data_IF_985427692891
#
_entry.id   IF_985427692891
#
_cell.length_a   1.000
_cell.length_b   1.000
_cell.length_c   1.000
_cell.angle_alpha   90.00
_cell.angle_beta   90.00
_cell.angle_gamma   90.00
#
_symmetry.space_group_name_H-M   'P 1'
#
loop_
_entity.id
_entity.type
_entity.pdbx_description
1 polymer ?
#
# COMPACT_ATOMS: atom_id res chain seq x y z
N UNK A 1 8.28 -1.20 27.82
CA UNK A 1 6.85 -1.17 28.41
C UNK A 1 6.06 -1.49 27.31
N UNK A 2 4.51 -0.87 27.38
CA UNK A 2 3.42 -1.26 26.60
C UNK A 2 3.62 -0.98 24.88
N UNK A 3 4.42 -0.20 24.39
CA UNK A 3 4.77 -0.63 22.90
C UNK A 3 5.63 -1.36 22.73
N UNK A 4 7.02 -1.37 22.89
CA UNK A 4 7.58 -2.56 23.07
C UNK A 4 7.30 -3.88 22.83
N UNK A 5 6.54 -4.11 24.18
CA UNK A 5 5.75 -5.37 24.59
C UNK A 5 4.77 -5.92 23.20
N UNK A 6 3.63 -4.78 22.27
CA UNK A 6 3.26 -5.10 21.46
C UNK A 6 3.87 -5.39 19.86
N UNK A 7 4.92 -4.63 19.94
CA UNK A 7 5.97 -4.68 18.53
C UNK A 7 6.23 -6.24 19.22
N UNK A 8 7.28 -6.51 20.30
CA UNK A 8 7.80 -7.99 20.30
C UNK A 8 6.51 -9.02 20.25
N UNK A 9 5.76 -8.89 20.82
CA UNK A 9 4.56 -10.18 20.39
C UNK A 9 4.33 -10.19 19.10
N UNK A 10 3.98 -9.47 18.37
CA UNK A 10 3.49 -9.26 16.57
C UNK A 10 5.18 -10.03 16.02
N UNK A 11 6.37 -9.26 16.47
CA UNK A 11 7.21 -10.28 16.07
C UNK A 11 7.44 -11.70 16.10
N UNK A 12 6.96 -12.21 17.23
CA UNK A 12 7.31 -13.33 17.31
C UNK A 12 6.03 -14.14 17.02
N UNK A 13 5.01 -13.46 17.10
CA UNK A 13 3.81 -14.44 15.90
C UNK A 13 4.29 -14.56 14.75
N UNK A 14 4.80 -13.49 14.27
CA UNK A 14 5.07 -13.27 12.73
C UNK A 14 6.37 -14.55 12.51
N UNK A 15 7.01 -14.09 13.51
CA UNK A 15 8.29 -15.15 13.04
C UNK A 15 8.36 -16.89 13.52
N UNK A 16 7.00 -17.00 14.08
CA UNK A 16 6.32 -18.62 14.53
C UNK A 16 5.33 -18.84 13.42
N UNK A 17 4.64 -18.29 12.94
CA UNK A 17 3.49 -17.73 11.70
C UNK A 17 4.54 -18.52 10.50
N UNK A 18 5.41 -17.51 10.03
CA UNK A 18 6.36 -17.79 8.65
C UNK A 18 7.13 -19.42 9.02
N UNK A 19 7.80 -19.38 10.05
CA UNK A 19 8.22 -21.06 10.25
C UNK A 19 7.17 -22.37 10.17
N UNK A 20 6.11 -21.95 10.55
CA UNK A 20 4.76 -23.38 10.44
C UNK A 20 4.94 -23.12 8.57
N UNK A 21 4.69 -22.29 8.13
CA UNK A 21 4.49 -22.25 6.53
C UNK A 21 5.71 -23.06 5.96
N UNK A 22 7.11 -22.34 6.49
CA UNK A 22 8.50 -23.54 6.59
C UNK A 22 8.09 -24.51 6.47
N UNK A 23 7.66 -25.60 7.33
CA UNK A 23 7.66 -26.21 7.71
C UNK A 23 6.13 -27.17 6.97
N UNK A 24 5.62 -26.61 6.36
CA UNK A 24 4.02 -27.04 5.73
C UNK A 24 4.24 -26.94 4.36
N UNK A 25 5.22 -26.29 3.51
CA UNK A 25 5.38 -25.98 2.09
C UNK A 25 6.47 -27.03 1.77
N UNK A 26 6.34 -27.81 0.54
CA UNK A 26 5.64 -28.30 0.18
C UNK A 26 4.93 -29.63 0.15
N UNK A 27 3.72 -29.61 1.81
CA UNK A 27 2.74 -30.65 1.71
C UNK A 27 1.49 -30.19 1.08
N UNK A 28 1.28 -31.13 0.26
CA UNK A 28 0.16 -31.03 -1.01
C UNK A 28 -1.19 -30.40 -0.09
N UNK A 29 -2.02 -29.49 -1.16
CA UNK A 29 -3.48 -29.45 -1.36
C UNK A 29 -3.88 -29.13 0.41
N UNK A 30 -3.60 -29.06 1.15
CA UNK A 30 -3.88 -28.58 2.94
C UNK A 30 -4.26 -27.30 3.14
N UNK A 31 -5.22 -26.45 3.73
CA UNK A 31 -5.53 -25.27 4.03
C UNK A 31 -4.88 -24.64 4.94
N UNK A 32 -3.55 -25.62 5.66
CA UNK A 32 -2.82 -24.85 6.44
C UNK A 32 -1.97 -23.65 6.19
N UNK A 33 -1.22 -23.93 5.06
CA UNK A 33 -0.62 -22.60 4.35
C UNK A 33 -0.98 -21.19 4.25
N UNK A 34 -2.61 -21.45 3.86
CA UNK A 34 -3.08 -20.11 4.11
C UNK A 34 -3.69 -19.94 5.43
N UNK A 35 -3.98 -21.00 6.28
CA UNK A 35 -4.54 -20.25 7.56
C UNK A 35 -3.56 -19.62 8.09
N UNK A 36 -1.94 -19.80 8.17
CA UNK A 36 -0.59 -19.41 8.46
C UNK A 36 -0.57 -17.71 7.77
N UNK A 37 -0.91 -18.43 6.46
CA UNK A 37 -1.26 -16.64 6.04
C UNK A 37 -2.13 -15.47 6.05
N UNK A 38 -2.92 -16.27 6.59
CA UNK A 38 -3.98 -15.56 7.60
C UNK A 38 -3.54 -14.81 8.87
N UNK A 39 -2.94 -15.81 9.62
CA UNK A 39 -2.13 -15.34 11.12
C UNK A 39 -1.24 -14.10 11.03
N UNK A 40 -0.11 -14.71 9.77
CA UNK A 40 0.58 -13.54 9.37
C UNK A 40 0.31 -12.43 8.95
N UNK A 41 -1.02 -11.99 8.58
CA UNK A 41 -1.58 -11.13 8.04
C UNK A 41 -2.51 -10.22 9.39
N UNK A 42 -2.68 -10.92 10.06
CA UNK A 42 -3.11 -10.16 11.75
C UNK A 42 -2.02 -9.70 12.44
N UNK A 43 -0.89 -10.43 12.52
CA UNK A 43 0.07 -10.08 12.88
C UNK A 43 0.96 -9.09 12.81
N UNK A 44 0.81 -9.40 11.38
CA UNK A 44 1.38 -8.00 10.52
C UNK A 44 0.59 -6.42 10.44
N UNK A 45 -0.33 -6.49 10.84
CA UNK A 45 -1.37 -5.63 10.61
C UNK A 45 -1.04 -4.71 12.40
N UNK A 46 -0.39 -5.83 13.32
CA UNK A 46 -0.50 -5.41 14.86
C UNK A 46 0.85 -4.84 14.57
N UNK A 47 1.65 -5.51 14.03
CA UNK A 47 3.15 -4.88 14.07
C UNK A 47 2.60 -3.45 13.52
N UNK A 48 2.25 -2.88 12.52
CA UNK A 48 2.42 -2.14 11.65
C UNK A 48 1.91 -0.94 12.66
N UNK A 49 0.61 -1.06 13.34
CA UNK A 49 0.28 -0.23 14.15
C UNK A 49 1.21 0.32 15.14
N UNK A 50 1.50 -1.26 16.08
CA UNK A 50 2.46 -0.65 17.12
C UNK A 50 3.72 0.27 16.56
N UNK A 51 4.12 -0.30 15.70
CA UNK A 51 5.91 0.67 15.07
C UNK A 51 4.97 1.94 14.26
N UNK A 52 4.08 2.40 14.17
CA UNK A 52 3.52 3.36 13.45
C UNK A 52 3.43 4.43 14.72
N UNK A 53 2.67 4.02 15.56
CA UNK A 53 2.44 4.62 17.11
C UNK A 53 4.07 4.63 17.97
N UNK A 54 5.11 3.81 17.63
CA UNK A 54 6.13 3.59 18.34
C UNK A 54 7.10 4.98 17.46
N UNK A 55 6.81 4.97 16.24
CA UNK A 55 7.41 6.19 15.59
C UNK A 55 7.42 7.62 15.72
N UNK A 56 6.07 7.73 16.05
CA UNK A 56 5.31 8.98 16.23
C UNK A 56 5.84 9.43 17.20
N UNK A 57 5.78 8.43 18.84
CA UNK A 57 5.92 8.55 19.84
C UNK A 57 7.51 8.98 20.16
N UNK A 58 8.17 8.80 19.40
CA UNK A 58 9.85 8.77 19.73
C UNK A 58 10.68 9.92 18.92
N UNK A 59 10.09 10.16 17.83
CA UNK A 59 10.43 11.56 17.09
C UNK A 59 9.87 13.20 17.51
N UNK A 60 10.94 13.36 17.39
CA UNK A 60 10.33 15.34 17.63
C UNK A 60 9.80 15.54 15.97
N UNK A 61 8.74 16.25 15.97
CA UNK A 61 7.92 16.95 15.01
C UNK A 61 9.26 17.03 13.78
N UNK A 62 10.36 18.25 14.60
CA UNK A 62 10.89 18.21 12.82
C UNK A 62 11.79 16.90 12.01
N UNK A 63 11.45 16.10 12.70
CA UNK A 63 12.39 14.97 12.57
C UNK A 63 11.14 13.64 11.79
N UNK A 64 10.18 13.56 12.12
CA UNK A 64 8.87 13.23 11.34
C UNK A 64 9.47 12.72 9.80
N UNK A 65 9.48 13.83 9.09
CA UNK A 65 10.30 13.33 7.69
C UNK A 65 11.54 12.60 7.54
N UNK A 66 12.27 12.91 8.12
CA UNK A 66 13.54 12.15 8.01
C UNK A 66 13.20 10.49 8.72
N UNK A 67 12.31 10.17 9.86
CA UNK A 67 11.77 9.07 10.28
C UNK A 67 10.68 8.00 9.02
N UNK A 68 10.08 8.72 8.27
CA UNK A 68 9.02 8.45 7.40
C UNK A 68 10.02 8.12 6.15
N UNK A 69 10.98 9.11 5.58
CA UNK A 69 11.65 8.38 4.79
C UNK A 69 12.69 7.16 4.82
N UNK A 70 13.18 7.14 5.86
CA UNK A 70 14.23 5.75 6.55
C UNK A 70 12.82 4.81 6.77
N UNK A 71 11.57 4.51 6.76
CA UNK A 71 10.87 3.56 7.08
C UNK A 71 10.56 3.42 5.31
N UNK A 72 9.94 4.10 4.64
CA UNK A 72 9.73 3.81 3.30
C UNK A 72 11.15 2.29 2.48
N UNK A 73 12.40 3.66 2.87
CA UNK A 73 13.58 3.25 2.80
C UNK A 73 13.53 1.72 3.08
N UNK A 74 13.71 1.63 4.40
CA UNK A 74 13.86 -0.08 5.40
C UNK A 74 12.73 -0.95 4.17
N UNK A 75 11.02 0.00 4.06
CA UNK A 75 10.58 -1.04 3.59
C UNK A 75 10.76 -1.66 1.95
N UNK A 76 11.44 -0.76 1.09
CA UNK A 76 11.91 -1.05 0.13
C UNK A 76 13.20 -2.19 -0.21
N UNK A 77 13.94 -2.20 0.73
CA UNK A 77 14.87 -3.31 1.04
C UNK A 77 14.22 -4.23 1.49
N UNK A 78 13.72 -4.33 2.25
CA UNK A 78 12.63 -5.41 2.47
C UNK A 78 11.98 -6.16 1.63
N UNK A 79 11.24 -5.43 1.02
CA UNK A 79 10.62 -5.88 -0.45
C UNK A 79 11.27 -6.66 -1.08
N UNK A 80 12.62 -6.04 -1.44
CA UNK A 80 13.98 -6.50 -2.36
C UNK A 80 14.12 -7.80 -1.67
N UNK A 81 14.43 -8.01 -0.38
CA UNK A 81 14.90 -9.25 -0.04
C UNK A 81 13.73 -10.17 0.03
N UNK A 82 12.62 -9.66 0.65
CA UNK A 82 11.55 -11.17 0.53
C UNK A 82 10.99 -11.33 -0.64
N UNK A 83 11.12 -10.38 -1.61
CA UNK A 83 10.53 -10.92 -2.80
C UNK A 83 11.45 -11.05 -3.61
N UNK A 84 12.46 -10.48 -4.52
CA UNK A 84 13.94 -11.44 -4.99
C UNK A 84 14.21 -12.13 -4.55
N UNK A 85 14.89 -12.24 -3.47
CA UNK A 85 15.70 -12.71 -2.22
C UNK A 85 15.03 -13.89 -1.88
N UNK A 86 13.86 -13.73 -1.21
CA UNK A 86 13.55 -15.42 -0.83
C UNK A 86 12.98 -15.93 -2.78
N UNK A 87 12.79 -15.61 -3.34
CA UNK A 87 12.51 -16.23 -4.60
C UNK A 87 14.11 -16.95 -5.25
N UNK A 88 14.99 -16.08 -5.02
CA UNK A 88 16.19 -17.23 -5.40
C UNK A 88 16.66 -18.04 -4.67
N UNK A 89 16.22 -18.11 -3.05
CA UNK A 89 16.31 -18.97 -2.38
C UNK A 89 15.89 -19.92 -2.52
N UNK A 90 14.06 -20.26 -2.90
CA UNK A 90 13.39 -21.01 -3.06
C UNK A 90 13.38 -21.44 -4.48
N UNK A 91 13.98 -21.09 -5.54
CA UNK A 91 14.65 -21.72 -6.71
C UNK A 91 15.84 -22.85 -6.44
N UNK A 92 16.91 -22.24 -5.92
CA UNK A 92 17.77 -22.97 -5.23
C UNK A 92 18.01 -24.45 -4.46
N UNK A 93 17.06 -23.79 -3.29
CA UNK A 93 16.87 -24.53 -1.89
C UNK A 93 15.30 -24.73 -1.49
N UNK A 94 14.53 -24.34 -2.21
CA UNK A 94 13.18 -24.95 -1.94
C UNK A 94 12.20 -23.61 -1.48
N UNK A 95 10.99 -24.15 -1.38
CA UNK A 95 10.20 -22.82 -0.76
C UNK A 95 10.22 -23.18 0.90
N UNK A 96 10.52 -24.09 1.43
CA UNK A 96 10.61 -24.32 3.14
C UNK A 96 12.01 -23.37 3.45
N UNK A 97 13.04 -23.53 2.68
CA UNK A 97 14.25 -22.27 3.16
C UNK A 97 14.03 -21.26 2.83
N UNK A 98 13.43 -20.80 2.01
CA UNK A 98 12.64 -19.39 1.61
C UNK A 98 12.51 -19.03 3.19
N UNK A 99 11.53 -19.62 3.50
CA UNK A 99 10.34 -19.00 4.62
C UNK A 99 11.39 -19.34 5.64
N UNK A 100 12.17 -19.94 5.61
CA UNK A 100 12.97 -20.23 6.76
C UNK A 100 13.80 -19.14 7.21
N UNK A 101 14.38 -19.03 6.26
CA UNK A 101 15.53 -17.68 5.46
C UNK A 101 14.51 -16.55 6.14
N UNK A 102 13.55 -16.13 5.82
CA UNK A 102 12.66 -15.17 5.81
C UNK A 102 12.37 -14.47 7.45
N UNK A 103 11.93 -15.89 8.31
CA UNK A 103 11.53 -15.88 9.62
C UNK A 103 13.19 -15.46 10.46
N UNK A 104 14.19 -15.85 10.04
CA UNK A 104 15.73 -15.50 10.69
C UNK A 104 16.02 -14.04 10.51
N UNK A 105 15.09 -13.61 9.21
CA UNK A 105 16.17 -12.10 8.61
C UNK A 105 14.64 -11.45 9.65
N UNK A 106 13.60 -11.78 10.43
CA UNK A 106 13.01 -11.25 11.57
C UNK A 106 13.22 -10.92 12.46
N UNK A 107 14.14 -11.58 13.21
CA UNK A 107 15.20 -11.40 14.21
C UNK A 107 16.18 -9.99 14.09
N UNK A 108 16.17 -9.65 12.94
CA UNK A 108 16.64 -8.08 12.74
C UNK A 108 15.89 -7.09 13.75
N UNK A 109 14.68 -7.14 13.53
CA UNK A 109 13.66 -6.50 13.68
C UNK A 109 13.22 -6.39 15.56
N UNK A 110 13.40 -7.93 15.81
CA UNK A 110 13.45 -8.19 17.50
C UNK A 110 14.43 -7.76 18.10
N UNK A 111 16.19 -7.58 17.64
CA UNK A 111 17.40 -7.01 17.52
C UNK A 111 16.61 -5.47 17.76
N UNK A 112 16.24 -4.52 16.81
CA UNK A 112 16.27 -3.22 16.87
C UNK A 112 14.93 -2.49 17.71
N UNK A 113 14.10 -3.49 18.03
CA UNK A 113 13.06 -3.29 19.25
C UNK A 113 13.75 -3.03 20.14
N UNK A 114 14.41 -3.87 20.80
CA UNK A 114 15.24 -4.31 21.70
C UNK A 114 16.22 -3.04 22.29
N UNK A 115 16.57 -2.95 21.34
CA UNK A 115 18.02 -2.03 21.19
C UNK A 115 17.43 -0.68 21.45
N UNK A 116 16.48 0.01 20.72
CA UNK A 116 15.89 0.77 20.95
C UNK A 116 15.24 1.35 22.52
N UNK A 117 15.43 2.83 22.76
CA UNK A 117 14.72 3.17 24.18
C UNK A 117 13.12 3.28 23.84
N UNK A 118 12.56 2.71 24.93
CA UNK A 118 10.94 3.04 24.96
C UNK A 118 10.76 4.56 25.09
N UNK A 119 9.41 4.65 24.75
CA UNK A 119 9.28 6.35 24.00
C UNK A 119 9.15 6.54 25.45
N UNK A 120 9.18 7.87 26.02
CA UNK A 120 8.74 8.30 27.32
C UNK A 120 7.23 8.56 27.63
N UNK A 121 6.74 7.57 28.92
CA UNK A 121 5.48 7.34 29.02
C UNK A 121 5.02 8.83 28.97
N UNK A 122 4.38 9.50 28.19
CA UNK A 122 3.65 10.43 28.58
C UNK A 122 2.83 10.23 29.48
N UNK A 123 2.48 10.80 30.50
CA UNK A 123 1.48 10.73 31.54
C UNK A 123 -0.10 11.23 30.81
N UNK A 124 -0.42 10.03 30.21
CA UNK A 124 -2.26 10.22 29.25
C UNK A 124 -2.16 8.79 30.09
N UNK A 125 -2.18 9.00 31.25
CA UNK A 125 -3.55 8.73 32.58
C UNK A 125 -5.02 10.07 32.10
N UNK A 126 -4.86 10.18 30.90
CA UNK A 126 -6.16 10.77 30.66
C UNK A 126 -7.85 9.51 31.01
N UNK A 127 -7.57 9.50 32.38
CA UNK A 127 -8.91 8.90 32.88
C UNK A 127 -8.85 7.30 32.50
N UNK A 128 -8.95 6.34 33.67
CA UNK A 128 -9.65 4.77 33.19
C UNK A 128 -11.32 5.12 32.32
N UNK A 129 -11.77 5.41 31.53
CA UNK A 129 -12.58 4.85 30.80
C UNK A 129 -13.22 4.28 31.63
N UNK A 130 -14.46 4.38 32.67
CA UNK A 130 -14.80 3.70 33.78
C UNK A 130 -15.33 2.25 33.52
N UNK A 131 -15.66 2.36 32.26
CA UNK A 131 -16.20 0.53 31.73
C UNK A 131 -15.75 0.80 30.49
N UNK A 132 -15.27 -0.90 30.35
CA UNK A 132 -14.79 -0.75 28.84
C UNK A 132 -15.71 -1.10 27.99
N UNK A 133 -16.83 -1.01 28.06
CA UNK A 133 -17.84 -0.84 27.30
C UNK A 133 -18.00 0.58 26.53
N UNK A 134 -17.92 1.52 27.75
CA UNK A 134 -17.49 3.01 26.62
C UNK A 134 -16.54 3.21 25.53
N UNK A 135 -15.18 2.58 26.29
CA UNK A 135 -13.99 2.67 25.76
C UNK A 135 -14.00 2.04 24.60
N UNK A 136 -14.63 0.74 24.24
CA UNK A 136 -14.92 0.10 23.20
C UNK A 136 -15.65 0.25 22.17
N UNK A 137 -17.16 1.15 22.68
CA UNK A 137 -17.93 2.11 22.18
C UNK A 137 -17.15 3.20 21.49
N UNK A 138 -16.57 3.82 22.12
CA UNK A 138 -15.67 4.88 21.86
C UNK A 138 -14.46 5.21 20.35
N UNK A 139 -13.82 3.93 20.89
CA UNK A 139 -12.82 3.29 20.05
C UNK A 139 -13.65 2.79 18.87
N UNK A 140 -14.20 2.07 18.84
CA UNK A 140 -14.80 1.14 17.75
C UNK A 140 -16.33 2.03 17.07
N UNK A 141 -17.33 2.58 17.33
CA UNK A 141 -18.02 3.21 17.17
C UNK A 141 -17.82 5.00 16.82
N UNK A 142 -16.76 5.74 17.64
CA UNK A 142 -17.33 7.15 17.63
C UNK A 142 -16.03 7.64 16.27
N UNK A 143 -15.19 6.73 15.67
CA UNK A 143 -14.32 6.70 14.47
C UNK A 143 -15.85 7.12 12.88
N UNK A 144 -16.22 5.63 13.15
CA UNK A 144 -17.40 5.82 12.02
C UNK A 144 -18.53 6.74 12.37
N UNK A 145 -19.24 6.99 13.72
CA UNK A 145 -20.07 7.63 13.55
C UNK A 145 -20.01 9.27 12.90
N UNK A 146 -18.15 10.04 13.43
CA UNK A 146 -17.42 11.12 13.41
C UNK A 146 -17.35 11.45 11.73
N UNK A 147 -17.12 9.94 11.45
CA UNK A 147 -17.03 10.33 9.44
C UNK A 147 -18.08 10.09 8.62
N UNK A 148 -19.40 9.32 9.54
CA UNK A 148 -20.64 9.39 9.01
C UNK A 148 -21.34 10.77 8.93
N UNK A 149 -21.17 11.08 10.17
CA UNK A 149 -21.67 12.68 10.24
C UNK A 149 -21.45 13.95 9.37
N UNK A 150 -19.93 13.88 8.10
CA UNK A 150 -19.57 14.92 7.77
C UNK A 150 -20.46 15.39 6.03
N UNK A 151 -20.97 16.15 6.05
CA UNK A 151 -21.26 16.47 4.86
C UNK A 151 -20.61 16.04 3.49
N UNK A 152 -20.90 15.22 3.05
CA UNK A 152 -20.59 14.85 1.62
C UNK A 152 -19.15 13.06 1.90
N UNK A 153 -19.55 12.84 3.20
CA UNK A 153 -18.99 11.73 3.39
C UNK A 153 -19.69 10.43 2.22
N UNK A 154 -19.78 10.12 1.70
CA UNK A 154 -20.73 9.47 0.46
C UNK A 154 -19.86 9.51 -0.87
N UNK A 155 -19.59 10.54 -1.22
CA UNK A 155 -18.76 11.28 -2.06
C UNK A 155 -16.93 11.18 -2.03
N UNK A 156 -16.94 11.23 -0.54
CA UNK A 156 -15.31 11.24 0.36
C UNK A 156 -15.23 9.69 -0.36
N UNK A 157 -16.22 8.02 0.53
CA UNK A 157 -16.12 7.02 0.10
C UNK A 157 -15.94 6.57 -1.50
N UNK A 158 -16.96 7.13 -1.93
CA UNK A 158 -17.02 6.61 -3.74
C UNK A 158 -15.71 7.26 -4.25
N UNK A 159 -15.02 8.28 -4.09
CA UNK A 159 -13.82 8.77 -4.29
C UNK A 159 -12.74 7.94 -4.08
N UNK A 160 -12.70 7.18 -3.08
CA UNK A 160 -11.65 6.68 -2.53
C UNK A 160 -11.54 5.36 -2.83
N UNK A 161 -12.51 5.13 -3.43
CA UNK A 161 -12.57 3.60 -4.16
C UNK A 161 -12.54 3.52 -5.68
N UNK A 162 -13.15 4.96 -6.57
CA UNK A 162 -13.29 4.92 -7.87
C UNK A 162 -11.11 5.62 -8.11
N UNK A 163 -10.68 6.10 -7.24
CA UNK A 163 -9.79 7.24 -7.78
C UNK A 163 -8.31 6.14 -8.38
N UNK A 164 -8.35 4.61 -7.54
CA UNK A 164 -7.01 3.94 -8.02
C UNK A 164 -7.72 3.06 -8.72
N UNK A 165 -8.86 2.75 -8.93
CA UNK A 165 -9.72 1.79 -10.34
C UNK A 165 -8.90 1.01 -11.30
N UNK A 166 -8.71 1.95 -11.92
CA UNK A 166 -7.58 2.28 -13.33
C UNK A 166 -6.34 1.19 -13.23
N UNK A 167 -5.85 1.98 -12.35
CA UNK A 167 -4.41 1.50 -11.72
C UNK A 167 -4.47 -0.55 -10.90
N UNK A 168 -6.27 -0.47 -10.47
CA UNK A 168 -5.82 -1.63 -10.15
C UNK A 168 -6.18 -2.33 -10.87
N UNK A 169 -6.89 -2.15 -12.17
CA UNK A 169 -7.28 -3.65 -13.06
C UNK A 169 -5.58 -3.53 -13.94
N UNK A 170 -4.77 -2.67 -13.96
CA UNK A 170 -3.64 -2.76 -14.67
C UNK A 170 -2.51 -3.83 -13.89
N UNK A 171 -2.89 -3.32 -12.45
CA UNK A 171 -2.06 -3.87 -11.33
C UNK A 171 -1.90 -5.61 -11.30
N UNK A 172 -2.86 -5.83 -11.68
CA UNK A 172 -3.38 -7.62 -11.72
C UNK A 172 -3.46 -8.29 -13.06
N UNK A 173 -3.26 -7.43 -14.28
CA UNK A 173 -3.29 -7.95 -15.53
C UNK A 173 -1.53 -7.78 -15.79
N UNK A 174 -0.75 -6.73 -15.18
CA UNK A 174 0.43 -6.48 -15.55
C UNK A 174 1.48 -7.88 -16.14
N UNK A 175 1.37 -8.58 -15.21
CA UNK A 175 2.17 -9.82 -14.81
C UNK A 175 1.72 -10.90 -16.18
N UNK A 176 0.53 -11.41 -15.82
CA UNK A 176 0.10 -12.21 -17.29
C UNK A 176 0.14 -11.36 -18.67
N UNK A 177 0.00 -10.23 -18.39
CA UNK A 177 0.69 -9.27 -20.19
C UNK A 177 1.65 -9.70 -20.35
N UNK A 178 2.95 -9.39 -19.63
CA UNK A 178 4.17 -9.56 -20.11
C UNK A 178 4.13 -10.79 -20.77
N UNK A 179 3.99 -12.08 -19.44
CA UNK A 179 4.21 -13.39 -19.94
C UNK A 179 3.83 -13.84 -21.30
N UNK A 180 2.44 -13.05 -22.02
CA UNK A 180 1.70 -13.64 -22.84
C UNK A 180 2.75 -13.00 -24.12
N UNK A 181 3.16 -11.63 -23.84
CA UNK A 181 3.99 -11.21 -24.50
C UNK A 181 5.02 -11.64 -25.04
N UNK A 182 5.78 -12.28 -24.34
CA UNK A 182 6.78 -12.99 -24.42
C UNK A 182 7.85 -12.49 -23.80
N UNK A 183 8.14 -11.67 -22.65
CA UNK A 183 8.76 -11.32 -21.62
C UNK A 183 9.50 -12.71 -21.01
N UNK A 184 10.81 -12.49 -20.71
CA UNK A 184 11.56 -13.01 -19.78
C UNK A 184 11.25 -13.38 -18.14
N UNK A 185 11.25 -13.90 -17.34
CA UNK A 185 11.00 -13.88 -15.80
C UNK A 185 12.41 -12.94 -15.56
N UNK A 186 13.66 -12.87 -16.14
CA UNK A 186 14.55 -11.96 -15.98
C UNK A 186 14.44 -10.70 -16.26
N UNK A 187 14.07 -10.51 -17.52
CA UNK A 187 13.98 -8.91 -17.88
C UNK A 187 12.67 -8.20 -16.79
N UNK A 188 11.09 -9.23 -16.62
CA UNK A 188 10.33 -8.81 -16.24
C UNK A 188 11.07 -8.09 -14.54
N UNK A 189 11.75 -8.95 -14.13
CA UNK A 189 12.17 -8.90 -12.68
C UNK A 189 13.54 -7.67 -12.38
N UNK A 190 14.34 -7.25 -13.33
CA UNK A 190 15.28 -6.39 -14.18
C UNK A 190 14.16 -5.29 -14.06
N UNK A 191 13.43 -5.15 -15.34
CA UNK A 191 12.56 -3.77 -15.51
C UNK A 191 11.42 -3.70 -14.21
N UNK A 192 10.78 -4.34 -14.03
CA UNK A 192 9.47 -4.10 -13.56
C UNK A 192 10.19 -3.68 -11.64
N UNK A 193 10.74 -4.96 -11.27
CA UNK A 193 10.94 -4.53 -10.16
C UNK A 193 12.42 -3.74 -9.45
N UNK A 194 13.99 -3.57 -10.41
CA UNK A 194 14.80 -3.01 -10.00
C UNK A 194 14.51 -1.17 -10.80
N UNK A 195 14.35 -1.35 -12.32
CA UNK A 195 13.94 -0.05 -12.37
C UNK A 195 12.69 0.52 -11.70
N UNK A 196 11.70 -0.41 -12.21
CA UNK A 196 10.41 0.38 -11.39
C UNK A 196 10.47 0.80 -10.21
N UNK A 197 10.99 0.21 -9.15
CA UNK A 197 10.94 0.51 -8.23
C UNK A 197 12.01 2.03 -7.60
N UNK A 198 12.96 2.36 -8.60
CA UNK A 198 13.54 3.53 -8.56
C UNK A 198 12.46 4.49 -9.04
N UNK A 199 11.49 4.24 -10.18
CA UNK A 199 10.42 5.26 -10.59
C UNK A 199 9.50 5.61 -9.57
N UNK A 200 9.15 4.42 -9.15
CA UNK A 200 8.22 4.68 -7.63
C UNK A 200 8.70 5.52 -6.92
N UNK A 201 9.86 5.48 -6.45
CA UNK A 201 10.72 6.16 -5.37
C UNK A 201 10.77 7.74 -6.01
N UNK A 202 11.12 7.85 -7.38
CA UNK A 202 11.39 9.05 -8.14
C UNK A 202 9.58 9.90 -8.22
N UNK A 203 8.79 9.07 -8.35
CA UNK A 203 7.58 9.79 -8.58
C UNK A 203 7.12 10.17 -7.11
N UNK A 204 7.38 9.11 -6.04
CA UNK A 204 6.65 9.65 -4.75
C UNK A 204 7.00 10.86 -4.39
N UNK A 205 8.73 11.31 -4.75
CA UNK A 205 9.13 12.48 -4.59
C UNK A 205 8.91 13.58 -5.37
N UNK A 206 8.20 13.22 -6.45
CA UNK A 206 7.91 14.50 -7.55
C UNK A 206 6.19 14.56 -6.72
N UNK A 207 5.48 13.52 -6.37
CA UNK A 207 3.94 13.78 -5.85
C UNK A 207 3.95 14.53 -4.85
N UNK A 208 5.25 14.25 -3.64
CA UNK A 208 5.43 15.19 -2.61
C UNK A 208 5.49 16.68 -2.72
N UNK A 209 6.58 16.73 -3.95
CA UNK A 209 6.58 18.23 -4.19
C UNK A 209 5.36 18.65 -4.62
N UNK A 210 4.70 18.12 -5.99
CA UNK A 210 3.53 18.42 -6.50
C UNK A 210 2.26 18.76 -5.00
N UNK A 211 1.91 18.17 -4.15
CA UNK A 211 1.30 18.19 -3.02
C UNK A 211 1.95 19.58 -2.06
N UNK A 212 3.15 19.94 -1.99
CA UNK A 212 3.94 21.10 -1.42
C UNK A 212 3.07 22.00 -1.88
N UNK A 213 3.42 21.90 -3.37
CA UNK A 213 3.31 23.17 -3.79
C UNK A 213 1.93 23.95 -4.53
N UNK A 214 1.52 22.76 -5.15
CA UNK A 214 -0.55 22.75 -5.78
C UNK A 214 -1.59 22.41 -4.47
N UNK A 215 -1.06 21.90 -3.60
CA UNK A 215 -2.12 21.55 -2.96
C UNK A 215 -2.35 20.03 -2.87
N UNK A 216 -3.11 19.35 -1.84
CA UNK A 216 -3.31 17.65 -2.26
C UNK A 216 -4.54 17.65 -3.26
N UNK A 217 -5.14 18.60 -3.68
CA UNK A 217 -6.83 18.10 -4.91
C UNK A 217 -6.16 18.42 -5.97
N UNK A 218 -4.88 19.73 -6.19
CA UNK A 218 -4.48 19.81 -7.77
C UNK A 218 -3.92 18.62 -7.80
N UNK A 219 -2.99 18.12 -6.77
CA UNK A 219 -1.45 16.94 -6.97
C UNK A 219 -2.27 16.01 -7.49
N UNK A 220 -3.48 15.56 -6.59
CA UNK A 220 -4.29 14.23 -6.78
C UNK A 220 -5.00 14.13 -8.34
N UNK A 221 -5.70 15.38 -9.03
CA UNK A 221 -6.20 15.86 -10.51
C UNK A 221 -4.81 15.69 -11.77
N UNK A 222 -4.02 15.83 -10.96
CA UNK A 222 -2.69 16.11 -12.32
C UNK A 222 -1.96 14.64 -12.17
N UNK A 223 -1.70 13.86 -10.57
CA UNK A 223 -1.16 12.06 -10.70
C UNK A 223 -1.86 11.21 -11.37
N UNK A 224 -3.60 11.53 -11.50
CA UNK A 224 -4.85 10.77 -11.39
C UNK A 224 -4.74 11.15 -13.39
N UNK A 225 -4.22 11.71 -13.79
CA UNK A 225 -4.41 12.49 -15.33
C UNK A 225 -3.13 11.43 -15.45
N UNK A 226 -2.02 11.53 -14.83
CA UNK A 226 -0.44 11.01 -15.51
C UNK A 226 -0.79 9.37 -15.53
N UNK A 227 -1.74 8.84 -14.30
CA UNK A 227 -2.03 7.62 -13.76
C UNK A 227 -3.14 6.72 -15.45
N UNK A 228 -3.83 7.91 -15.84
CA UNK A 228 -4.81 7.13 -16.71
C UNK A 228 -3.95 7.40 -18.03
N UNK A 229 -2.85 8.34 -17.95
CA UNK A 229 -2.20 8.34 -19.25
C UNK A 229 -1.28 7.43 -19.29
N UNK A 230 -0.80 6.98 -18.09
CA UNK A 230 -0.09 5.78 -18.26
C UNK A 230 -0.78 4.30 -18.87
N UNK A 231 -1.80 4.17 -18.41
CA UNK A 231 -2.47 2.86 -18.97
C UNK A 231 -3.04 2.87 -20.34
N UNK A 232 -2.56 4.20 -21.36
CA UNK A 232 -2.48 4.01 -22.81
C UNK A 232 -1.36 3.76 -23.16
N UNK A 233 -0.18 4.02 -22.56
CA UNK A 233 1.27 3.72 -22.86
C UNK A 233 1.38 1.58 -22.79
N UNK A 234 0.40 1.18 -21.60
CA UNK A 234 0.44 -0.21 -21.61
C UNK A 234 -0.30 -0.51 -23.14
N UNK A 235 -1.47 0.37 -23.46
CA UNK A 235 -2.34 0.03 -24.64
C UNK A 235 -0.53 0.28 -26.26
N UNK A 236 -0.14 1.11 -25.94
CA UNK A 236 0.65 0.91 -26.63
C UNK A 236 1.90 -0.61 -26.71
N UNK A 237 1.91 -1.00 -25.68
CA UNK A 237 2.90 -2.02 -25.70
C UNK A 237 2.52 -3.07 -26.12
N UNK A 238 1.30 -3.12 -25.87
CA UNK A 238 -0.29 -4.21 -26.17
C UNK A 238 0.23 -4.25 -27.53
N UNK A 239 0.15 -3.15 -28.65
CA UNK A 239 -0.18 -2.73 -30.02
C UNK A 239 1.64 -3.09 -30.71
N UNK A 240 2.60 -2.55 -29.64
CA UNK A 240 4.16 -2.92 -30.22
C UNK A 240 4.73 -4.22 -30.16
N UNK A 241 3.69 -5.40 -29.31
CA UNK A 241 4.31 -6.21 -28.85
C UNK A 241 5.33 -6.69 -28.00
N UNK A 242 6.06 -7.71 -27.99
CA UNK A 242 7.50 -7.55 -27.63
C UNK A 242 8.73 -6.83 -27.75
N UNK A 243 8.67 -5.55 -26.54
CA UNK A 243 9.95 -4.22 -26.72
C UNK A 243 10.24 -3.91 -25.82
N UNK A 244 11.83 -5.05 -25.38
CA UNK A 244 12.25 -4.17 -23.70
C UNK A 244 12.40 -3.19 -23.58
N UNK A 245 13.44 -2.04 -24.57
CA UNK A 245 13.47 -0.55 -24.06
C UNK A 245 11.88 -0.22 -24.40
N UNK A 246 10.91 -0.17 -24.92
CA UNK A 246 9.60 0.19 -24.51
C UNK A 246 8.89 -0.11 -23.76
N UNK A 247 8.96 -1.50 -23.23
CA UNK A 247 8.95 -1.80 -21.89
C UNK A 247 9.55 -1.03 -20.60
N UNK A 248 10.66 -0.49 -20.48
CA UNK A 248 10.99 0.03 -19.80
C UNK A 248 10.65 1.83 -19.90
N UNK A 249 9.99 1.96 -20.86
CA UNK A 249 9.58 3.38 -20.97
C UNK A 249 8.25 3.15 -20.19
N UNK A 250 7.33 1.92 -20.63
CA UNK A 250 6.02 1.75 -19.99
C UNK A 250 6.07 1.42 -18.33
N UNK A 251 7.36 0.95 -18.20
CA UNK A 251 7.57 0.71 -16.60
C UNK A 251 7.32 2.18 -15.93
N UNK A 252 8.54 2.64 -17.00
CA UNK A 252 9.37 3.85 -15.79
C UNK A 252 7.89 5.24 -16.01
N UNK A 253 6.84 5.05 -16.90
CA UNK A 253 5.88 6.01 -16.72
C UNK A 253 4.59 5.54 -16.26
N UNK A 254 4.63 4.69 -15.74
CA UNK A 254 3.82 3.72 -14.96
C UNK A 254 3.99 4.28 -13.33
N UNK A 255 5.31 3.59 -12.72
CA UNK A 255 5.62 3.23 -12.06
C UNK A 255 5.57 5.07 -11.36
N UNK A 256 6.10 5.89 -11.93
CA UNK A 256 6.66 7.42 -11.80
C UNK A 256 5.22 7.81 -11.27
N UNK A 257 4.24 7.36 -12.48
CA UNK A 257 2.65 8.49 -12.25
C UNK A 257 1.70 7.70 -11.07
N UNK A 258 1.92 5.93 -10.69
CA UNK A 258 1.97 5.19 -9.46
C UNK A 258 2.44 5.66 -8.34
N UNK A 259 3.65 5.89 -8.29
CA UNK A 259 4.24 6.74 -6.83
C UNK A 259 3.86 8.56 -6.35
N UNK A 260 3.64 8.87 -7.58
CA UNK A 260 2.54 10.78 -7.80
C UNK A 260 1.72 10.43 -6.83
N UNK A 261 0.53 9.73 -7.82
CA UNK A 261 -0.76 9.41 -7.08
C UNK A 261 -0.78 8.51 -5.28
N UNK A 262 0.07 7.49 -5.39
CA UNK A 262 0.19 7.23 -4.12
C UNK A 262 0.13 7.73 -3.21
N UNK A 263 0.79 8.80 -3.20
CA UNK A 263 1.72 10.05 -2.57
C UNK A 263 1.13 10.70 -1.96
N UNK A 264 0.22 11.34 -3.23
CA UNK A 264 -1.02 12.51 -2.93
C UNK A 264 -2.41 11.90 -2.50
N UNK A 265 -2.64 10.55 -2.76
CA UNK A 265 -3.54 9.61 -1.89
C UNK A 265 -3.57 9.31 -0.67
N UNK A 266 -2.56 9.28 -0.58
CA UNK A 266 -1.99 9.23 1.10
C UNK A 266 -2.25 9.77 1.61
N UNK A 267 -1.62 11.11 1.25
CA UNK A 267 -1.98 12.75 2.05
C UNK A 267 -3.55 13.24 1.92
N UNK A 268 -4.00 12.69 1.34
CA UNK A 268 -6.02 13.07 0.99
C UNK A 268 -6.30 12.20 1.91
N UNK A 269 -6.09 10.86 2.46
CA UNK A 269 -6.68 10.34 3.30
C UNK A 269 -5.78 10.16 4.78
N UNK A 270 -5.14 10.93 4.67
CA UNK A 270 -4.43 11.53 6.18
C UNK A 270 -5.20 12.75 5.85
N UNK A 271 -5.52 14.37 5.73
CA UNK A 271 -6.43 15.22 5.96
C UNK A 271 -7.50 14.70 6.39
N UNK A 272 -8.45 13.59 5.41
CA UNK A 272 -9.92 13.65 6.06
C UNK A 272 -9.68 12.78 7.75
N UNK A 273 -8.58 12.52 8.76
CA UNK A 273 -8.66 12.04 9.65
C UNK A 273 -8.90 12.95 10.50
N UNK A 274 -9.83 13.28 11.37
CA UNK A 274 -9.62 13.82 12.75
C UNK A 274 -8.41 13.51 13.66
N UNK A 275 -7.94 14.36 14.30
CA UNK A 275 -7.00 13.94 14.81
C UNK A 275 -7.17 13.54 16.52
N UNK A 276 -8.45 13.15 16.93
CA UNK A 276 -8.80 12.28 17.74
C UNK A 276 -9.04 11.21 17.41
N UNK A 277 -9.71 10.24 16.43
CA UNK A 277 -9.04 9.22 15.42
C UNK A 277 -8.10 8.81 14.46
N UNK A 278 -7.28 9.19 14.82
CA UNK A 278 -6.26 8.88 13.33
C UNK A 278 -5.89 8.04 13.04
N UNK A 279 -5.23 6.95 13.40
CA UNK A 279 -5.13 5.85 13.50
C UNK A 279 -5.87 5.02 13.09
N UNK A 280 -7.40 4.68 13.68
CA UNK A 280 -8.76 4.00 13.52
C UNK A 280 -9.20 4.56 12.08
N UNK A 281 -9.67 5.62 11.85
CA UNK A 281 -10.03 6.36 10.34
C UNK A 281 -8.77 6.35 9.39
N UNK A 282 -7.79 6.08 9.54
CA UNK A 282 -6.39 6.09 8.41
C UNK A 282 -6.63 4.38 8.37
N UNK A 283 -6.34 3.87 9.05
CA UNK A 283 -6.65 2.07 9.19
C UNK A 283 -7.76 2.11 8.35
N UNK A 284 -9.17 2.15 8.83
CA UNK A 284 -10.38 1.87 8.28
C UNK A 284 -10.57 2.28 6.63
N UNK A 285 -10.04 3.93 6.08
CA UNK A 285 -10.04 4.16 4.89
C UNK A 285 -8.96 3.36 3.92
N UNK A 286 -7.63 3.04 4.56
CA UNK A 286 -6.28 2.36 3.67
C UNK A 286 -7.03 0.36 3.80
N UNK A 287 -7.69 0.18 4.72
CA UNK A 287 -8.34 -1.47 4.50
C UNK A 287 -9.14 -1.19 3.56
N UNK A 288 -10.57 -0.03 3.49
CA UNK A 288 -11.31 -0.35 2.64
C UNK A 288 -11.04 0.16 1.12
N UNK A 289 -9.99 0.92 0.77
CA UNK A 289 -9.21 1.11 0.01
C UNK A 289 -8.66 -0.60 -1.06
N UNK A 290 -7.57 -0.74 0.05
CA UNK A 290 -7.31 -1.95 -0.33
C UNK A 290 -8.39 -3.14 -0.96
N UNK A 291 -8.84 -3.41 0.33
CA UNK A 291 -10.08 -4.46 -0.05
C UNK A 291 -10.98 -4.33 -1.21
N UNK A 292 -11.34 -2.54 -1.53
CA UNK A 292 -12.21 -2.95 -2.42
C UNK A 292 -11.15 -3.04 -4.17
N UNK A 293 -9.82 -2.46 -3.80
CA UNK A 293 -9.28 -2.62 -4.98
C UNK A 293 -9.14 -4.39 -5.79
N UNK A 294 -8.50 -4.84 -4.84
CA UNK A 294 -9.09 -6.50 -4.56
C UNK A 294 -10.02 -6.99 -5.67
N UNK A 295 -11.55 -6.84 -4.69
CA UNK A 295 -12.62 -7.41 -4.92
C UNK A 295 -12.86 -6.80 -6.86
N UNK A 296 -12.68 -5.39 -6.63
CA UNK A 296 -13.05 -4.84 -8.21
C UNK A 296 -11.97 -5.55 -9.46
N UNK A 297 -10.78 -5.61 -8.92
CA UNK A 297 -9.54 -6.19 -10.20
C UNK A 297 -9.54 -7.62 -10.19
N UNK A 298 -10.72 -8.38 -9.30
CA UNK A 298 -10.86 -9.98 -9.49
C UNK A 298 -11.75 -10.57 -10.90
N UNK A 299 -12.05 -9.68 -11.48
CA UNK A 299 -12.85 -10.19 -12.55
C UNK A 299 -11.98 -9.58 -13.79
N UNK A 300 -10.92 -8.60 -13.88
CA UNK A 300 -10.30 -8.10 -14.65
C UNK A 300 -9.16 -9.17 -15.62
N UNK A 301 -9.25 -10.44 -15.36
CA UNK A 301 -8.66 -11.38 -16.12
C UNK A 301 -9.70 -11.95 -17.34
N UNK A 302 -11.01 -12.36 -16.79
CA UNK A 302 -12.28 -12.59 -17.98
C UNK A 302 -12.29 -11.38 -18.84
N UNK A 303 -12.21 -10.02 -18.30
CA UNK A 303 -12.64 -8.90 -19.38
C UNK A 303 -11.10 -9.05 -20.43
N UNK A 304 -9.56 -9.24 -19.90
CA UNK A 304 -8.66 -9.02 -20.29
C UNK A 304 -8.85 -10.43 -21.77
N UNK A 305 -9.25 -11.50 -21.32
CA UNK A 305 -9.13 -12.66 -22.15
C UNK A 305 -10.63 -12.46 -23.45
N UNK A 306 -11.38 -11.76 -23.09
CA UNK A 306 -12.64 -11.35 -24.11
C UNK A 306 -12.33 -10.07 -25.27
N UNK A 307 -11.70 -9.34 -24.43
CA UNK A 307 -11.11 -7.83 -25.49
C UNK A 307 -10.07 -7.91 -26.05
N UNK A 308 -8.64 -8.81 -25.45
CA UNK A 308 -7.81 -8.34 -26.15
C UNK A 308 -6.75 -7.62 -25.08
N UNK A 309 -5.23 -7.50 -25.40
CA UNK A 309 -4.69 -6.80 -24.30
C UNK A 309 -4.86 -4.98 -24.94
N UNK A 310 -4.71 -4.73 -26.00
CA UNK A 310 -4.60 -3.29 -26.56
C UNK A 310 -6.44 -2.40 -25.92
N UNK A 311 -7.86 -3.06 -26.41
CA UNK A 311 -8.57 -2.76 -25.96
C UNK A 311 -8.91 -3.05 -24.18
N UNK A 312 -8.48 -3.88 -23.22
CA UNK A 312 -8.01 -3.73 -21.69
C UNK A 312 -7.42 -2.73 -21.61
N UNK A 313 -6.61 -2.01 -21.87
CA UNK A 313 -5.68 -1.41 -21.26
C UNK A 313 -6.53 0.34 -21.80
N UNK A 314 -7.53 0.15 -23.08
CA UNK A 314 -8.10 1.26 -23.09
C UNK A 314 -9.45 1.04 -22.36
N UNK A 315 -9.98 -0.10 -21.68
CA UNK A 315 -10.57 0.02 -20.84
C UNK A 315 -10.31 0.50 -19.51
N UNK A 316 -9.13 -0.11 -19.56
CA UNK A 316 -8.69 1.00 -17.88
C UNK A 316 -7.69 1.89 -17.54
N UNK A 317 -8.11 2.86 -18.95
CA UNK A 317 -7.86 4.42 -18.92
C UNK A 317 -9.26 5.18 -18.49
N UNK A 318 -10.02 4.48 -19.32
CA UNK A 318 -11.71 4.98 -18.95
C UNK A 318 -12.33 4.52 -18.06
N UNK A 319 -11.78 3.52 -17.64
CA UNK A 319 -12.28 2.83 -15.53
C UNK A 319 -11.30 3.91 -14.78
N UNK A 320 -10.50 5.17 -14.89
CA UNK A 320 -9.83 5.62 -14.36
C UNK A 320 -11.20 7.09 -14.60
N UNK A 321 -11.35 7.40 -15.14
CA UNK A 321 -12.23 8.64 -15.34
C UNK A 321 -13.41 9.07 -14.16
N UNK A 322 -14.23 8.06 -14.02
CA UNK A 322 -15.15 8.39 -12.97
C UNK A 322 -14.44 9.00 -11.92
N UNK A 323 -13.32 8.24 -11.33
CA UNK A 323 -12.91 9.25 -10.11
C UNK A 323 -12.09 10.35 -10.45
N UNK A 324 -11.59 10.44 -11.46
CA UNK A 324 -11.55 12.30 -11.71
C UNK A 324 -12.30 13.15 -11.91
N UNK A 325 -13.38 12.42 -12.53
CA UNK A 325 -14.79 13.95 -12.65
C UNK A 325 -15.08 13.91 -11.28
N UNK A 326 -15.43 12.65 -10.48
CA UNK A 326 -15.54 12.83 -8.97
C UNK A 326 -14.64 14.00 -8.41
N UNK A 327 -13.35 13.64 -8.22
CA UNK A 327 -12.62 14.22 -7.71
C UNK A 327 -12.76 15.59 -8.25
N UNK A 328 -12.76 16.35 -9.34
CA UNK A 328 -13.40 17.28 -10.13
C UNK A 328 -14.18 18.25 -9.55
N UNK A 329 -15.58 17.53 -9.39
CA UNK A 329 -16.76 17.87 -9.04
C UNK A 329 -16.58 18.34 -7.53
N UNK A 330 -16.16 17.32 -6.81
CA UNK A 330 -15.60 17.42 -5.45
C UNK A 330 -14.75 18.97 -4.97
N UNK A 331 -13.37 19.39 -5.90
CA UNK A 331 -12.87 20.06 -6.02
C UNK A 331 -13.72 21.77 -6.06
N UNK A 332 -15.13 21.19 -6.75
CA UNK A 332 -15.44 22.78 -7.10
C UNK A 332 -16.96 23.00 -6.12
N UNK A 333 -17.34 21.88 -5.44
CA UNK A 333 -18.29 21.80 -4.55
C UNK A 333 -18.26 22.21 -3.12
N UNK A 334 -16.70 21.45 -2.55
CA UNK A 334 -16.43 21.63 -1.49
C UNK A 334 -15.33 22.67 -1.12
N UNK A 335 -14.52 23.29 -1.96
CA UNK A 335 -13.66 24.51 -2.32
C UNK A 335 -12.91 24.81 -0.48
N UNK A 336 -11.93 24.40 -0.39
CA UNK A 336 -11.22 24.64 1.00
C UNK A 336 -11.30 25.96 1.46
N UNK A 337 -11.70 26.74 2.28
CA UNK A 337 -11.07 28.28 2.55
C UNK A 337 -10.18 28.35 2.56
N UNK A 338 -9.15 29.28 1.21
CA UNK A 338 -7.71 29.37 1.62
C UNK A 338 -7.70 30.33 2.85
N UNK A 339 -6.32 28.77 3.43
CA UNK A 339 -5.68 29.14 4.56
C UNK A 339 -5.01 30.92 4.33
N UNK A 340 -5.58 31.76 5.05
CA UNK A 340 -4.51 32.85 5.14
C UNK A 340 -3.80 32.92 6.38
#
# INVERSE_FOLDING_TARGET
GRRRAWMLAAQLFLIGAIGAIALTVPAGLGGWPVAWAVVIAFASATQDIALDAYRTEILEPAKLGAGAAALVYGYRVAMLTSGGGALIIAGQAGWSVAYGAMAVLMLTGIAATLLNPEPAAEDRDTLPERSASAWLKRALIGPFAEFFSRPGWLAVLCFVVLYKFGDALVGVMAMPFYIQTGFSLTEIGVVTKGFGLAMTLAGAAVGGILVARLGIARALLLAGLLQAASNLVFAAQAWIGYSLPFLTLTIGVENLSGGMGTTAFVAYLSSLCNRAYTATQYALLSSMMAATRTFMASGSGFVAEQTGWIEYFLLTTLAALPGLILLWWMMRRYREPERQ
#
